data_IF_289501031094
#
_entry.id   IF_289501031094
#
_cell.length_a   1.000
_cell.length_b   1.000
_cell.length_c   1.000
_cell.angle_alpha   90.00
_cell.angle_beta   90.00
_cell.angle_gamma   90.00
#
_symmetry.space_group_name_H-M   'P 1'
#
loop_
_entity.id
_entity.type
_entity.pdbx_description
1 polymer ?
#
# COMPACT_ATOMS: atom_id res chain seq x y z
N UNK A 1 -9.16 -17.01 1.79
CA UNK A 1 -8.93 -15.52 2.63
C UNK A 1 -7.93 -14.78 2.97
N UNK A 2 -6.85 -15.30 3.76
CA UNK A 2 -6.14 -14.32 3.47
C UNK A 2 -4.96 -14.18 1.96
N UNK A 3 -5.07 -14.99 1.21
CA UNK A 3 -4.54 -15.73 -0.16
C UNK A 3 -5.08 -14.48 -0.50
N UNK A 4 -6.03 -14.65 -0.94
CA UNK A 4 -6.88 -13.59 -1.58
C UNK A 4 -6.76 -12.42 -1.27
N UNK A 5 -6.92 -11.76 -0.07
CA UNK A 5 -6.79 -10.69 0.04
C UNK A 5 -5.60 -10.04 -0.02
N UNK A 6 -4.09 -10.86 -0.03
CA UNK A 6 -2.93 -10.59 -0.60
C UNK A 6 -3.15 -10.17 -1.62
N UNK A 7 -3.87 -11.51 -2.93
CA UNK A 7 -3.52 -10.61 -4.32
C UNK A 7 -4.66 -9.53 -4.67
N UNK A 8 -5.54 -8.94 -3.98
CA UNK A 8 -6.16 -8.07 -3.98
C UNK A 8 -5.44 -6.69 -3.91
N UNK A 9 -4.24 -6.62 -2.64
CA UNK A 9 -3.93 -5.68 -2.23
C UNK A 9 -2.92 -5.38 -3.10
N UNK A 10 -2.49 -6.48 -3.81
CA UNK A 10 -1.22 -6.52 -4.93
C UNK A 10 -1.88 -5.89 -6.31
N UNK A 11 -3.32 -5.91 -6.66
CA UNK A 11 -3.95 -6.08 -7.60
C UNK A 11 -4.21 -4.07 -7.29
N UNK A 12 -4.48 -3.66 -6.41
CA UNK A 12 -4.74 -2.15 -6.03
C UNK A 12 -3.75 -1.40 -5.96
N UNK A 13 -2.22 -1.84 -5.56
CA UNK A 13 -0.99 -1.46 -5.83
C UNK A 13 -0.85 -1.56 -7.09
N UNK A 14 -1.01 -1.84 -8.08
CA UNK A 14 -0.84 -1.61 -9.20
C UNK A 14 -1.89 -1.00 -10.08
N UNK A 15 -2.76 -0.66 -9.51
CA UNK A 15 -4.16 -0.06 -10.33
C UNK A 15 -3.09 1.45 -9.39
N UNK A 16 -2.63 1.78 -8.58
CA UNK A 16 -2.27 2.89 -7.64
C UNK A 16 -1.44 3.08 -8.57
N UNK A 17 -0.46 2.60 -8.80
CA UNK A 17 0.86 2.97 -9.91
C UNK A 17 0.48 3.31 -10.98
N UNK A 18 -0.80 2.88 -12.10
CA UNK A 18 -0.60 2.81 -12.97
C UNK A 18 -1.46 4.45 -13.22
N UNK A 19 -2.01 4.51 -12.08
CA UNK A 19 -3.30 6.04 -12.21
C UNK A 19 -2.57 7.31 -11.76
N UNK A 20 -1.44 6.47 -11.23
CA UNK A 20 -0.22 7.91 -11.02
C UNK A 20 0.63 8.25 -12.51
N UNK A 21 0.90 7.25 -13.28
CA UNK A 21 1.67 6.96 -14.54
C UNK A 21 0.82 7.66 -15.25
N UNK A 22 -0.39 7.84 -15.61
CA UNK A 22 -1.30 8.38 -16.36
C UNK A 22 -1.83 9.70 -15.97
N UNK A 23 -1.51 10.04 -14.30
CA UNK A 23 -1.97 11.35 -14.34
C UNK A 23 -1.31 12.71 -14.96
N UNK A 24 -1.82 13.22 -15.27
CA UNK A 24 -1.16 14.73 -16.05
C UNK A 24 -1.83 15.98 -15.26
N UNK A 25 -1.36 17.03 -14.35
CA UNK A 25 -1.45 17.79 -13.45
C UNK A 25 -2.19 18.99 -14.50
N UNK A 26 -1.51 18.83 -15.70
CA UNK A 26 -2.42 19.77 -17.26
C UNK A 26 -3.88 19.80 -17.51
N UNK A 27 -3.91 18.32 -17.52
CA UNK A 27 -5.43 17.61 -18.39
C UNK A 27 -6.56 18.08 -17.53
N UNK A 28 -7.68 18.10 -18.50
CA UNK A 28 -8.83 18.88 -17.54
C UNK A 28 -9.63 17.72 -16.64
N UNK A 29 -9.35 16.25 -17.20
CA UNK A 29 -9.58 15.08 -16.37
C UNK A 29 -9.19 14.56 -14.56
N UNK A 30 -8.27 15.79 -14.54
CA UNK A 30 -6.86 16.01 -13.18
C UNK A 30 -7.67 15.70 -11.77
N UNK A 31 -8.45 16.41 -11.87
CA UNK A 31 -9.44 16.39 -10.55
C UNK A 31 -10.21 15.39 -10.26
N UNK A 32 -10.75 14.46 -11.29
CA UNK A 32 -11.43 13.28 -11.25
C UNK A 32 -10.47 12.23 -11.11
N UNK A 33 -9.19 11.90 -11.79
CA UNK A 33 -8.38 11.13 -11.22
C UNK A 33 -7.43 11.10 -10.15
N UNK A 34 -7.42 12.78 -9.76
CA UNK A 34 -7.62 12.63 -8.48
C UNK A 34 -8.08 12.03 -7.27
N UNK A 35 -9.45 12.55 -7.41
CA UNK A 35 -10.37 11.57 -7.00
C UNK A 35 -10.58 10.15 -6.49
N UNK A 36 -10.03 9.76 -7.84
CA UNK A 36 -10.41 7.80 -7.74
C UNK A 36 -9.19 7.87 -7.72
N UNK A 37 -7.49 8.25 -7.02
CA UNK A 37 -6.94 7.85 -6.65
C UNK A 37 -7.07 8.01 -5.09
N UNK A 38 -7.30 8.79 -5.03
CA UNK A 38 -7.62 9.18 -3.06
C UNK A 38 -8.81 8.18 -2.75
N UNK A 39 -9.90 7.02 -3.30
CA UNK A 39 -10.81 6.22 -3.12
C UNK A 39 -10.04 5.10 -2.89
N UNK A 40 -9.49 4.82 -4.25
CA UNK A 40 -8.36 3.57 -4.17
C UNK A 40 -7.22 3.21 -3.23
N UNK A 41 -6.75 4.68 -2.81
CA UNK A 41 -5.74 4.71 -1.63
C UNK A 41 -6.47 4.08 -0.04
N UNK A 42 -7.91 4.86 0.04
CA UNK A 42 -8.23 5.23 1.42
C UNK A 42 -9.11 3.38 1.59
N UNK A 43 -9.32 3.25 0.26
CA UNK A 43 -10.21 1.70 0.23
C UNK A 43 -8.99 0.81 0.53
N UNK A 44 -7.52 0.09 0.31
CA UNK A 44 -6.54 -0.18 0.14
C UNK A 44 -5.99 -0.40 1.85
N UNK A 45 -6.14 1.06 2.15
CA UNK A 45 -5.84 1.17 3.98
C UNK A 45 -6.62 0.94 4.60
N UNK A 46 -7.81 0.89 4.43
CA UNK A 46 -9.21 0.04 5.43
C UNK A 46 -8.99 -1.25 5.71
N UNK A 47 -9.07 -1.93 3.81
CA UNK A 47 -8.80 -3.63 4.37
C UNK A 47 -7.08 -3.90 5.11
N UNK A 48 -5.92 -3.11 4.45
CA UNK A 48 -5.11 -3.35 5.40
C UNK A 48 -5.50 -3.44 6.86
N UNK A 49 -5.57 -2.01 7.47
CA UNK A 49 -5.47 -1.90 8.91
C UNK A 49 -6.92 -2.58 9.41
N UNK A 50 -8.02 -2.85 8.67
CA UNK A 50 -9.60 -3.29 9.59
C UNK A 50 -9.05 -4.80 9.56
N UNK A 51 -8.53 -5.54 8.21
CA UNK A 51 -8.72 -6.87 8.13
C UNK A 51 -6.63 -7.63 8.23
N UNK A 52 -5.81 -7.37 7.52
CA UNK A 52 -4.77 -7.71 7.00
C UNK A 52 -3.93 -7.84 7.87
N UNK A 53 -3.71 -6.39 8.76
CA UNK A 53 -2.94 -6.66 10.05
C UNK A 53 -3.32 -7.21 10.75
N UNK A 54 -4.70 -7.08 11.30
CA UNK A 54 -4.84 -7.95 12.59
C UNK A 54 -4.92 -9.52 12.10
N UNK A 55 -5.02 -9.62 11.38
CA UNK A 55 -4.53 -11.07 10.91
C UNK A 55 -2.89 -11.70 10.62
N UNK A 56 -2.31 -10.55 10.30
CA UNK A 56 -0.68 -10.92 10.46
C UNK A 56 -0.16 -10.69 11.91
N UNK A 57 -0.64 -10.04 12.91
CA UNK A 57 -0.46 -9.76 14.47
C UNK A 57 -0.48 -11.05 14.77
N UNK A 58 -1.89 -11.47 14.91
CA UNK A 58 -2.38 -13.62 14.82
C UNK A 58 -1.53 -14.58 14.59
N UNK A 59 -1.10 -14.33 13.45
CA UNK A 59 -0.40 -15.32 12.57
C UNK A 59 1.04 -15.28 12.98
N UNK A 60 1.90 -14.27 13.09
CA UNK A 60 2.94 -14.30 13.15
C UNK A 60 4.12 -13.72 13.96
N UNK A 61 3.03 -13.47 14.97
CA UNK A 61 3.73 -13.51 16.34
C UNK A 61 4.86 -12.21 16.52
N UNK A 62 4.64 -11.25 17.95
CA UNK A 62 5.31 -10.15 18.21
C UNK A 62 6.62 -10.16 17.64
N UNK A 63 7.52 -11.04 18.15
CA UNK A 63 9.36 -11.44 17.18
C UNK A 63 9.32 -11.30 16.64
N UNK A 64 8.73 -11.70 14.93
CA UNK A 64 9.22 -11.63 13.61
C UNK A 64 7.84 -10.47 13.33
N UNK A 65 6.78 -9.70 13.60
CA UNK A 65 6.89 -8.57 13.58
C UNK A 65 8.14 -7.17 14.10
N UNK A 66 8.41 -7.42 14.95
CA UNK A 66 9.78 -6.78 15.12
C UNK A 66 10.75 -6.78 14.71
N UNK A 67 11.22 -8.02 13.69
CA UNK A 67 12.31 -8.51 13.24
C UNK A 67 11.64 -7.57 11.52
N UNK A 68 10.55 -7.60 11.00
CA UNK A 68 10.24 -7.29 9.92
C UNK A 68 9.98 -5.54 10.04
N UNK A 69 9.60 -4.80 11.15
CA UNK A 69 9.85 -3.47 11.23
C UNK A 69 11.03 -3.01 11.48
N UNK A 70 12.16 -3.41 11.54
CA UNK A 70 13.45 -2.95 11.37
C UNK A 70 14.31 -3.16 10.57
N UNK A 71 13.45 -4.61 9.35
CA UNK A 71 13.74 -4.91 8.28
C UNK A 71 13.15 -3.54 6.94
N UNK A 72 12.30 -3.15 7.82
CA UNK A 72 11.66 -1.96 6.50
C UNK A 72 12.07 -0.47 7.07
N UNK A 73 12.59 -0.46 8.37
CA UNK A 73 13.35 0.73 8.79
C UNK A 73 14.58 1.32 8.33
N UNK A 74 15.44 -0.28 8.05
CA UNK A 74 16.69 -0.24 7.24
C UNK A 74 16.07 0.21 5.96
N UNK A 75 15.42 -0.16 5.17
CA UNK A 75 15.17 -0.26 3.98
C UNK A 75 14.61 0.96 3.47
N UNK A 76 14.22 1.90 4.34
CA UNK A 76 13.45 3.39 4.20
C UNK A 76 14.61 4.06 4.10
N UNK A 77 15.48 3.78 5.18
CA UNK A 77 16.98 4.75 5.35
C UNK A 77 17.86 4.14 3.78
N UNK A 78 17.73 3.34 3.49
CA UNK A 78 18.75 2.99 2.19
C UNK A 78 18.17 3.45 1.27
N UNK A 79 16.75 3.59 0.70
CA UNK A 79 16.41 4.30 -0.24
C UNK A 79 16.51 5.55 -0.32
N UNK A 80 16.44 6.25 1.09
CA UNK A 80 16.82 7.72 1.32
C UNK A 80 18.62 7.94 0.95
N UNK A 81 19.12 7.20 0.98
CA UNK A 81 20.50 7.35 0.74
C UNK A 81 20.84 6.45 -0.78
N UNK A 82 20.04 6.72 -2.10
CA UNK A 82 19.83 6.11 -3.00
C UNK A 82 19.20 7.59 -4.20
N UNK A 83 18.51 8.03 -3.44
CA UNK A 83 17.70 8.81 -4.29
C UNK A 83 18.48 10.52 -4.00
#
# INVERSE_FOLDING_TARGET
>A
ETRDLIKESYKEHRKVDQLLADMNPAAGDFADRLSELRRNIEHHVDEEEGEMFPKAEKLLGQARLQEMGQQIEQMKKGQSATA
#
